data_IF_464040551879
#
_entry.id   IF_464040551879
#
_cell.length_a   1.000
_cell.length_b   1.000
_cell.length_c   1.000
_cell.angle_alpha   90.00
_cell.angle_beta   90.00
_cell.angle_gamma   90.00
#
_symmetry.space_group_name_H-M   'P 1'
#
loop_
_entity.id
_entity.type
_entity.pdbx_description
1 polymer ?
#
# COMPACT_ATOMS: atom_id res chain seq x y z
N UNK A 1 29.80 1.05 8.00
CA UNK A 1 29.38 0.91 6.91
C UNK A 1 28.76 -0.64 7.95
N UNK A 2 29.33 -0.91 9.63
CA UNK A 2 28.62 -2.74 10.32
C UNK A 2 27.47 -1.38 10.72
N UNK A 3 27.53 0.15 11.48
CA UNK A 3 27.43 1.02 12.20
C UNK A 3 25.74 1.25 11.35
N UNK A 4 26.00 0.79 9.93
CA UNK A 4 24.39 1.34 9.48
C UNK A 4 23.41 0.21 9.33
N UNK A 5 24.11 -1.32 9.05
CA UNK A 5 23.37 -2.52 9.45
C UNK A 5 22.72 -2.41 10.64
N UNK A 6 23.22 -2.36 11.59
CA UNK A 6 23.12 -2.16 13.13
C UNK A 6 21.61 -1.31 13.18
N UNK A 7 21.44 -0.55 12.61
CA UNK A 7 20.40 0.38 12.86
C UNK A 7 19.44 0.12 12.11
N UNK A 8 19.67 -0.37 10.82
CA UNK A 8 18.54 -0.97 9.79
C UNK A 8 17.94 -2.74 11.00
N UNK A 9 18.47 -2.96 11.64
CA UNK A 9 17.83 -4.14 12.62
C UNK A 9 17.39 -3.68 13.73
N UNK A 10 18.04 -2.89 14.34
CA UNK A 10 17.21 -2.01 15.64
C UNK A 10 15.86 -1.54 15.20
N UNK A 11 15.66 -0.61 13.85
CA UNK A 11 14.55 -0.29 13.47
C UNK A 11 13.50 -1.08 13.23
N UNK A 12 13.95 -2.86 12.26
CA UNK A 12 13.22 -3.74 11.27
C UNK A 12 12.68 -4.20 13.00
N UNK A 13 13.18 -4.91 14.25
CA UNK A 13 12.78 -4.83 15.53
C UNK A 13 11.26 -5.00 15.38
N UNK A 14 10.64 -3.72 15.67
CA UNK A 14 9.45 -3.49 16.19
C UNK A 14 8.52 -3.67 14.83
N UNK A 15 9.26 -3.69 13.44
CA UNK A 15 8.00 -4.30 12.45
C UNK A 15 7.82 -5.61 12.64
N UNK A 16 8.87 -6.37 13.22
CA UNK A 16 8.44 -8.24 13.54
C UNK A 16 7.48 -8.31 14.98
N UNK A 17 8.17 -8.04 15.88
CA UNK A 17 6.95 -7.22 17.11
C UNK A 17 5.41 -7.06 16.87
N UNK A 18 5.38 -6.26 16.49
CA UNK A 18 4.16 -6.38 15.37
C UNK A 18 3.60 -6.87 15.02
N UNK A 19 3.74 -8.08 14.42
CA UNK A 19 3.66 -9.29 13.21
C UNK A 19 3.12 -10.27 14.53
N UNK A 20 3.14 -10.36 15.85
CA UNK A 20 3.20 -11.62 16.87
C UNK A 20 1.69 -11.58 16.73
N UNK A 21 1.00 -11.66 15.77
CA UNK A 21 -0.54 -12.21 15.89
C UNK A 21 -0.81 -13.44 16.13
N UNK A 22 -1.81 -13.81 17.37
CA UNK A 22 -2.02 -15.72 17.91
C UNK A 22 -3.18 -15.77 16.92
N UNK A 23 -2.74 -16.29 15.87
CA UNK A 23 -3.84 -17.80 14.22
C UNK A 23 -4.06 -17.99 15.29
N UNK A 24 -5.32 -18.22 15.34
CA UNK A 24 -6.19 -19.46 16.01
C UNK A 24 -7.49 -19.81 15.04
N UNK A 25 -7.78 -19.46 14.32
CA UNK A 25 -8.69 -19.52 12.81
C UNK A 25 -8.43 -18.81 11.54
N UNK A 26 -9.23 -19.51 10.88
CA UNK A 26 -9.23 -18.71 9.25
C UNK A 26 -9.43 -17.00 9.30
N UNK A 27 -10.32 -16.81 10.00
CA UNK A 27 -11.06 -15.27 10.13
C UNK A 27 -9.55 -14.27 10.60
N UNK A 28 -8.74 -15.19 11.32
CA UNK A 28 -7.41 -14.78 12.22
C UNK A 28 -5.99 -14.47 10.87
N UNK A 29 -6.16 -15.34 10.25
CA UNK A 29 -5.25 -15.20 8.78
C UNK A 29 -5.53 -14.18 8.07
N UNK A 30 -6.78 -14.28 7.59
CA UNK A 30 -7.23 -12.85 7.00
C UNK A 30 -7.14 -11.94 7.22
N UNK A 31 -7.40 -11.84 8.61
CA UNK A 31 -7.12 -10.20 9.39
C UNK A 31 -5.79 -10.10 9.48
N UNK A 32 -4.87 -10.66 9.46
CA UNK A 32 -3.47 -10.79 10.23
C UNK A 32 -2.72 -10.37 8.74
N UNK A 33 -2.98 -10.85 7.32
CA UNK A 33 -3.15 -10.61 6.05
C UNK A 33 -3.60 -9.33 5.77
N UNK A 34 -4.48 -8.98 5.99
CA UNK A 34 -5.45 -7.72 5.55
C UNK A 34 -4.33 -6.19 6.65
N UNK A 35 -3.96 -6.57 7.71
CA UNK A 35 -3.14 -5.61 8.80
C UNK A 35 -1.77 -5.69 7.94
N UNK A 36 -1.09 -6.64 8.01
CA UNK A 36 0.42 -6.90 7.08
C UNK A 36 0.11 -6.09 5.66
N UNK A 37 -0.82 -5.93 5.08
CA UNK A 37 -1.16 -5.03 3.55
C UNK A 37 -1.24 -4.19 3.93
N UNK A 38 -2.29 -3.84 4.77
CA UNK A 38 -2.66 -2.04 5.12
C UNK A 38 -1.05 -1.56 5.80
N UNK A 39 -0.06 -2.26 6.01
CA UNK A 39 0.85 -1.63 6.84
C UNK A 39 1.82 -1.29 5.35
N UNK A 40 1.62 -2.40 5.29
CA UNK A 40 2.86 -1.94 3.35
C UNK A 40 2.51 -0.91 2.17
N UNK A 41 1.03 -1.49 2.16
CA UNK A 41 0.44 -0.36 1.10
C UNK A 41 1.40 1.41 1.14
N UNK A 42 0.69 1.86 2.52
CA UNK A 42 1.47 3.22 2.50
C UNK A 42 2.78 3.09 2.23
N UNK A 43 3.61 3.00 2.31
CA UNK A 43 4.94 2.62 2.24
C UNK A 43 5.49 2.34 0.64
N UNK A 44 4.85 1.64 -0.37
CA UNK A 44 4.77 1.44 -1.58
C UNK A 44 3.91 2.76 -2.28
N UNK A 45 2.64 3.00 -2.37
CA UNK A 45 2.34 3.96 -2.68
C UNK A 45 3.23 5.44 -2.10
N UNK A 46 3.66 5.87 -1.05
CA UNK A 46 4.94 6.67 -1.20
C UNK A 46 5.95 6.48 -1.43
N UNK A 47 6.98 5.64 -2.19
CA UNK A 47 7.36 5.27 -2.95
C UNK A 47 7.44 5.69 -4.10
N UNK A 48 6.29 4.98 -4.66
CA UNK A 48 5.58 4.86 -6.40
C UNK A 48 5.68 6.72 -6.41
N UNK A 49 4.64 7.47 -5.50
CA UNK A 49 4.81 8.66 -6.23
C UNK A 49 5.95 9.50 -6.09
N UNK A 50 6.68 9.03 -5.20
CA UNK A 50 7.95 9.97 -5.03
C UNK A 50 8.38 9.73 -6.62
N UNK A 51 8.70 8.41 -6.67
CA UNK A 51 9.65 7.96 -8.10
C UNK A 51 8.68 8.77 -9.38
N UNK A 52 7.51 8.57 -9.20
CA UNK A 52 6.48 8.88 -10.23
C UNK A 52 6.50 10.80 -11.05
N UNK A 53 7.13 11.52 -9.51
CA UNK A 53 7.41 13.02 -9.74
C UNK A 53 8.72 12.41 -10.38
N UNK A 54 9.66 11.68 -9.69
CA UNK A 54 10.97 12.33 -10.22
C UNK A 54 11.21 11.96 -11.87
N UNK A 55 10.58 11.14 -12.12
CA UNK A 55 10.14 10.38 -13.89
C UNK A 55 9.56 11.21 -14.15
N UNK A 56 8.41 12.55 -14.43
CA UNK A 56 7.67 13.63 -14.41
C UNK A 56 9.04 14.41 -15.03
N UNK A 57 9.92 15.00 -13.84
CA UNK A 57 10.54 16.10 -13.71
C UNK A 57 11.96 15.98 -14.75
N UNK A 58 11.99 14.49 -15.30
CA UNK A 58 13.33 13.98 -16.07
C UNK A 58 12.91 14.22 -17.12
N UNK A 59 11.28 13.92 -17.69
CA UNK A 59 10.41 14.13 -19.26
C UNK A 59 10.70 15.60 -18.99
N UNK A 60 10.48 16.69 -18.13
CA UNK A 60 10.29 18.36 -18.81
C UNK A 60 11.56 18.65 -18.94
N UNK A 61 13.00 17.90 -18.48
CA UNK A 61 14.04 18.48 -18.52
C UNK A 61 14.95 17.87 -19.74
N UNK A 62 14.07 16.68 -20.49
CA UNK A 62 14.93 16.07 -21.54
C UNK A 62 14.45 16.99 -22.60
N UNK A 63 15.60 17.79 -23.59
CA UNK A 63 15.51 18.35 -24.68
C UNK A 63 16.04 17.90 -26.17
N UNK A 64 16.58 16.37 -26.00
CA UNK A 64 16.64 15.53 -26.90
C UNK A 64 15.54 14.76 -27.34
N UNK A 65 15.09 14.89 -28.83
CA UNK A 65 14.05 14.29 -29.27
C UNK A 65 14.20 12.78 -29.19
N UNK A 66 15.47 11.80 -29.27
CA UNK A 66 15.76 10.47 -28.91
C UNK A 66 15.11 10.47 -27.23
N UNK A 67 16.04 10.99 -25.97
CA UNK A 67 15.52 11.12 -24.67
C UNK A 67 14.02 11.39 -24.31
N UNK A 68 13.64 12.09 -25.24
CA UNK A 68 11.89 12.64 -25.01
C UNK A 68 10.91 11.44 -25.12
N UNK A 69 10.99 10.76 -26.07
CA UNK A 69 10.61 9.49 -26.54
C UNK A 69 10.81 8.58 -25.54
N UNK A 70 11.94 7.96 -24.93
CA UNK A 70 12.12 7.17 -23.91
C UNK A 70 11.68 7.56 -22.86
N UNK A 71 11.85 8.97 -22.27
CA UNK A 71 11.09 9.71 -20.86
C UNK A 71 9.84 9.69 -21.13
N UNK A 72 8.68 10.02 -22.49
CA UNK A 72 7.26 9.77 -22.40
C UNK A 72 6.99 8.30 -21.93
N UNK A 73 7.51 7.10 -23.16
CA UNK A 73 7.43 5.49 -22.37
C UNK A 73 7.43 5.19 -20.96
N UNK A 74 8.29 6.33 -20.45
CA UNK A 74 8.16 5.57 -18.73
C UNK A 74 7.57 6.52 -17.83
N UNK A 75 7.23 7.38 -18.02
CA UNK A 75 6.05 8.58 -18.14
C UNK A 75 4.64 7.83 -17.76
N UNK A 76 4.48 7.07 -19.16
CA UNK A 76 3.14 6.03 -19.40
C UNK A 76 3.25 5.58 -18.31
N UNK A 77 4.22 4.43 -18.29
CA UNK A 77 4.27 3.35 -17.12
C UNK A 77 3.96 3.99 -16.14
N UNK A 78 4.85 4.91 -15.48
CA UNK A 78 4.26 5.21 -14.21
C UNK A 78 2.59 6.29 -13.80
N UNK A 79 2.75 6.80 -14.72
CA UNK A 79 1.23 6.87 -14.80
C UNK A 79 -0.08 5.05 -14.62
N UNK A 80 0.42 4.18 -15.85
CA UNK A 80 -0.35 3.17 -15.48
C UNK A 80 -0.12 2.21 -14.29
N UNK A 81 0.93 2.27 -13.66
CA UNK A 81 1.23 2.21 -12.37
C UNK A 81 0.56 2.29 -10.99
N UNK A 82 0.61 3.98 -11.12
CA UNK A 82 -0.54 4.66 -10.11
C UNK A 82 -1.92 4.11 -10.43
N UNK A 83 -2.07 4.21 -11.64
CA UNK A 83 -3.70 4.18 -12.15
C UNK A 83 -4.32 2.64 -11.91
N UNK A 84 -3.55 1.73 -11.55
CA UNK A 84 -3.53 0.41 -11.32
C UNK A 84 -4.03 0.06 -9.66
N UNK A 85 -3.01 0.78 -9.33
CA UNK A 85 -3.04 0.63 -7.57
C UNK A 85 -4.47 1.74 -7.52
N UNK A 86 -4.59 2.59 -7.56
CA UNK A 86 -5.79 3.52 -7.12
C UNK A 86 -7.08 2.83 -8.00
N UNK A 87 -7.22 2.23 -8.93
CA UNK A 87 -8.06 1.44 -9.57
C UNK A 87 -8.72 0.39 -8.61
N UNK A 88 -7.93 -1.03 -8.03
CA UNK A 88 -7.85 -1.83 -7.55
C UNK A 88 -8.87 -1.35 -6.05
N UNK A 89 -7.98 -0.07 -5.53
CA UNK A 89 -8.95 0.60 -4.26
C UNK A 89 -9.74 0.90 -4.00
N UNK A 90 -10.05 1.98 -5.17
CA UNK A 90 -11.62 2.51 -5.59
C UNK A 90 -12.50 1.69 -6.20
N UNK A 91 -12.02 0.39 -6.56
CA UNK A 91 -13.09 -0.93 -6.64
C UNK A 91 -13.42 -1.49 -5.15
N UNK A 92 -12.61 -2.02 -4.76
CA UNK A 92 -13.08 -2.65 -3.19
C UNK A 92 -13.70 -1.62 -2.87
N UNK A 93 -13.48 -0.55 -2.53
CA UNK A 93 -14.26 0.29 -1.68
C UNK A 93 -15.81 0.95 -2.04
N UNK A 94 -15.57 0.78 -3.29
CA UNK A 94 -17.39 1.35 -4.20
C UNK A 94 -18.00 -0.56 -3.74
N UNK A 95 -17.39 -1.77 -3.96
CA UNK A 95 -17.42 -2.82 -3.17
C UNK A 95 -18.22 -3.09 -2.21
N UNK A 96 -17.57 -2.58 -1.04
CA UNK A 96 -17.68 -2.12 0.22
C UNK A 96 -18.95 -1.94 0.38
N UNK A 97 -19.22 -0.28 0.07
CA UNK A 97 -19.99 0.69 0.18
C UNK A 97 -21.11 0.14 -0.33
N UNK A 98 -21.04 -0.43 -1.72
CA UNK A 98 -22.60 -1.04 -2.43
C UNK A 98 -23.31 -2.53 -1.35
N UNK A 99 -22.37 -2.74 -1.06
CA UNK A 99 -22.69 -4.41 -0.62
C UNK A 99 -23.02 -4.09 1.17
N UNK A 100 -22.92 -2.87 1.82
CA UNK A 100 -23.06 -2.15 3.14
C UNK A 100 -22.20 -3.40 3.82
N UNK A 101 -20.86 -3.77 3.71
CA UNK A 101 -20.29 -4.63 4.09
C UNK A 101 -19.74 -3.98 5.83
N UNK A 102 -20.02 -2.92 6.14
CA UNK A 102 -19.49 -2.08 6.99
C UNK A 102 -20.55 -2.62 8.49
N UNK A 103 -21.77 -2.83 8.28
CA UNK A 103 -22.75 -3.16 9.30
C UNK A 103 -22.17 -4.53 10.64
N UNK A 104 -21.50 -4.81 10.86
CA UNK A 104 -20.77 -5.82 11.31
C UNK A 104 -21.19 -5.22 12.83
N UNK A 105 -22.08 -4.02 13.14
CA UNK A 105 -22.39 -4.15 15.12
C UNK A 105 -23.52 -5.12 15.16
N UNK A 106 -23.77 -6.22 14.85
CA UNK A 106 -25.10 -6.72 15.99
C UNK A 106 -24.63 -6.30 16.89
N UNK A 107 -26.07 -5.17 17.91
CA UNK A 107 -25.46 -5.01 19.02
C UNK A 107 -25.78 -6.22 20.01
N UNK A 108 -25.21 -6.37 21.36
CA UNK A 108 -24.70 -7.63 22.07
C UNK A 108 -26.06 -7.44 22.38
N UNK A 109 -26.56 -8.81 22.45
CA UNK A 109 -27.96 -9.26 23.10
C UNK A 109 -28.36 -8.65 24.40
N UNK A 110 -29.32 -7.49 24.54
CA UNK A 110 -29.88 -6.89 25.58
C UNK A 110 -30.47 -8.02 26.65
N UNK A 111 -29.05 -8.75 27.49
CA UNK A 111 -29.81 -9.76 28.53
C UNK A 111 -30.84 -9.05 29.23
N UNK A 112 -32.55 -9.13 29.24
CA UNK A 112 -33.48 -8.40 29.40
C UNK A 112 -33.42 -9.38 30.62
N UNK A 113 -32.82 -8.98 32.32
CA UNK A 113 -33.01 -9.52 33.51
C UNK A 113 -33.75 -10.64 33.84
#
# INVERSE_FOLDING_TARGET
>A
MKKIISIVSVCALPFFALAQGTVIDAQTLFAEVNTILNSILPIIISIAIIWFVYNAFIYMVAADEEKKGEAKSKMIYGLIAIFVMVSVWGLVNVLKGTFNLNNGTIPPPILLR
#
